data_IF_483135433569
#
_entry.id   IF_483135433569
#
_cell.length_a   1.000
_cell.length_b   1.000
_cell.length_c   1.000
_cell.angle_alpha   90.00
_cell.angle_beta   90.00
_cell.angle_gamma   90.00
#
_symmetry.space_group_name_H-M   'P 1'
#
loop_
_entity.id
_entity.type
_entity.pdbx_description
1 polymer ?
#
# COMPACT_ATOMS: atom_id res chain seq x y z
N UNK A 1 11.31 24.17 -49.57
CA UNK A 1 9.77 24.42 -50.13
C UNK A 1 9.66 25.57 -48.80
N UNK A 2 9.35 26.65 -49.30
CA UNK A 2 9.09 28.03 -48.50
C UNK A 2 7.87 28.13 -48.33
N UNK A 3 6.88 27.48 -47.61
CA UNK A 3 5.76 28.05 -46.83
C UNK A 3 5.61 29.74 -46.48
N UNK A 4 5.10 30.01 -46.29
CA UNK A 4 4.34 31.65 -45.93
C UNK A 4 4.52 31.80 -44.94
N UNK A 5 5.51 33.06 -44.23
CA UNK A 5 4.94 33.74 -42.88
C UNK A 5 4.11 34.72 -43.59
N UNK A 6 3.85 35.39 -44.36
CA UNK A 6 2.97 36.27 -44.83
C UNK A 6 1.41 35.61 -44.47
N UNK A 7 1.20 34.19 -44.71
CA UNK A 7 -0.17 33.38 -44.48
C UNK A 7 -0.86 33.46 -43.13
N UNK A 8 0.64 33.73 -42.17
CA UNK A 8 -0.23 33.63 -40.56
C UNK A 8 -0.51 34.88 -40.20
N UNK A 9 -0.33 36.38 -40.70
CA UNK A 9 -0.66 37.84 -39.98
C UNK A 9 -2.01 37.79 -40.53
N UNK A 10 -2.72 37.61 -41.76
CA UNK A 10 -4.55 37.81 -41.58
C UNK A 10 -4.98 36.45 -40.74
N UNK A 11 -4.20 35.54 -40.30
CA UNK A 11 -4.87 34.66 -39.32
C UNK A 11 -5.02 35.30 -38.01
N UNK A 12 -4.01 36.02 -37.37
CA UNK A 12 -4.45 36.18 -36.04
C UNK A 12 -4.79 37.45 -35.65
N UNK A 13 -5.16 38.34 -37.51
CA UNK A 13 -5.75 39.65 -37.19
C UNK A 13 -7.55 39.16 -36.90
N UNK A 14 -8.17 37.63 -37.43
CA UNK A 14 -9.34 37.67 -37.23
C UNK A 14 -9.66 36.75 -35.70
N UNK A 15 -8.52 36.25 -35.29
CA UNK A 15 -9.18 35.49 -34.17
C UNK A 15 -8.41 35.89 -32.63
N UNK A 16 -8.69 37.01 -31.94
CA UNK A 16 -9.58 37.16 -30.21
C UNK A 16 -10.26 38.01 -30.10
N UNK A 17 -11.68 37.94 -30.30
CA UNK A 17 -12.89 38.91 -29.55
C UNK A 17 -12.57 38.23 -28.32
N UNK A 18 -12.47 39.85 -27.35
CA UNK A 18 -12.50 39.70 -25.78
C UNK A 18 -13.42 38.39 -25.00
N UNK A 19 -14.16 38.76 -25.60
CA UNK A 19 -16.00 37.69 -25.42
C UNK A 19 -15.03 36.42 -25.36
N UNK A 20 -14.40 35.79 -26.11
CA UNK A 20 -14.14 34.37 -26.75
C UNK A 20 -12.58 34.44 -25.68
N UNK A 21 -12.17 34.99 -25.25
CA UNK A 21 -11.00 34.61 -24.19
C UNK A 21 -11.71 34.28 -23.28
N UNK A 22 -12.47 35.66 -22.48
CA UNK A 22 -12.74 35.27 -21.22
C UNK A 22 -13.99 34.03 -21.03
N UNK A 23 -14.62 33.52 -22.31
CA UNK A 23 -15.31 32.27 -21.87
C UNK A 23 -14.52 30.84 -22.18
N UNK A 24 -13.60 31.04 -22.77
CA UNK A 24 -12.43 29.89 -22.46
C UNK A 24 -11.92 29.75 -21.07
N UNK A 25 -11.16 30.89 -20.62
CA UNK A 25 -10.46 30.63 -19.80
C UNK A 25 -11.61 30.63 -18.23
N UNK A 26 -12.84 30.87 -18.25
CA UNK A 26 -13.96 30.21 -17.66
C UNK A 26 -14.26 28.96 -17.96
N UNK A 27 -13.81 28.22 -18.49
CA UNK A 27 -14.46 26.68 -19.17
C UNK A 27 -13.04 25.95 -17.66
N UNK A 28 -13.78 24.58 -17.62
CA UNK A 28 -13.17 23.98 -16.74
C UNK A 28 -11.76 23.40 -17.30
N UNK A 29 -11.96 23.04 -18.73
CA UNK A 29 -10.43 23.17 -19.57
C UNK A 29 -9.36 24.28 -19.46
N UNK A 30 -9.93 25.56 -19.29
CA UNK A 30 -9.05 27.06 -19.22
C UNK A 30 -9.03 26.83 -17.83
N UNK A 31 -9.41 26.47 -17.17
CA UNK A 31 -9.25 26.31 -15.56
C UNK A 31 -8.28 25.77 -15.24
N UNK A 32 -8.31 24.58 -15.65
CA UNK A 32 -7.16 23.49 -15.21
C UNK A 32 -5.74 24.14 -16.21
N UNK A 33 -6.10 24.28 -17.06
CA UNK A 33 -4.89 24.52 -17.86
C UNK A 33 -4.06 25.98 -17.41
N UNK A 34 -5.04 27.04 -17.13
CA UNK A 34 -4.35 28.53 -16.13
C UNK A 34 -4.01 27.83 -14.66
N UNK A 35 -4.59 26.92 -14.04
CA UNK A 35 -4.08 26.38 -12.79
C UNK A 35 -2.23 25.35 -12.71
N UNK A 36 -2.40 24.83 -14.15
CA UNK A 36 -1.44 24.05 -14.18
C UNK A 36 -0.16 25.14 -14.84
N UNK A 37 -0.65 26.06 -15.41
CA UNK A 37 0.60 27.48 -15.55
C UNK A 37 1.36 27.63 -14.26
N UNK A 38 0.05 28.54 -13.79
CA UNK A 38 0.57 28.99 -12.47
C UNK A 38 1.19 27.92 -11.42
N UNK A 39 1.01 26.47 -11.49
CA UNK A 39 1.70 25.78 -10.71
C UNK A 39 3.45 25.81 -10.86
N UNK A 40 3.83 26.04 -12.78
CA UNK A 40 5.11 25.85 -12.99
C UNK A 40 5.06 27.22 -13.15
N UNK A 41 4.73 28.55 -12.98
CA UNK A 41 4.93 30.14 -13.15
C UNK A 41 4.44 30.63 -11.93
N UNK A 42 4.94 31.39 -11.09
CA UNK A 42 4.38 32.38 -9.82
C UNK A 42 3.42 33.24 -11.01
N UNK A 43 2.76 34.15 -10.60
CA UNK A 43 1.63 34.30 -11.26
C UNK A 43 2.36 36.21 -11.88
N UNK A 44 2.90 36.72 -11.11
CA UNK A 44 3.63 38.16 -11.34
C UNK A 44 5.23 37.53 -12.38
N UNK A 45 5.91 36.53 -12.78
CA UNK A 45 6.90 35.86 -13.46
C UNK A 45 5.72 35.97 -14.93
N UNK A 46 5.00 34.99 -15.10
CA UNK A 46 4.25 34.90 -16.14
C UNK A 46 3.55 36.08 -16.44
N UNK A 47 2.67 36.93 -15.80
CA UNK A 47 2.05 38.12 -16.44
C UNK A 47 3.65 38.98 -16.70
N UNK A 48 4.59 39.13 -16.42
CA UNK A 48 5.52 40.05 -16.62
C UNK A 48 6.14 39.30 -18.28
N UNK A 49 6.08 38.05 -18.04
CA UNK A 49 6.84 37.45 -19.34
C UNK A 49 5.78 37.54 -19.96
N UNK A 50 4.36 37.53 -20.17
CA UNK A 50 3.75 37.87 -21.11
C UNK A 50 3.44 39.48 -21.75
N UNK A 51 3.33 40.16 -20.52
CA UNK A 51 3.64 41.62 -20.83
C UNK A 51 4.86 41.88 -21.80
N UNK A 52 5.76 41.71 -21.58
CA UNK A 52 6.99 41.85 -21.83
C UNK A 52 7.03 41.14 -23.63
N UNK A 53 6.81 39.89 -24.26
CA UNK A 53 6.55 39.27 -25.34
C UNK A 53 5.70 39.92 -25.86
N UNK A 54 4.49 40.65 -25.37
CA UNK A 54 3.48 41.17 -26.14
C UNK A 54 3.93 42.59 -26.32
N UNK A 55 4.65 43.09 -25.83
CA UNK A 55 5.62 44.58 -25.96
C UNK A 55 6.22 44.75 -26.85
N UNK A 56 6.93 43.65 -26.91
CA UNK A 56 8.33 43.11 -27.85
C UNK A 56 7.49 43.08 -29.36
N UNK A 57 5.96 42.09 -29.92
CA UNK A 57 5.57 42.05 -30.69
C UNK A 57 4.83 43.30 -31.32
N UNK A 58 4.45 44.49 -30.25
CA UNK A 58 4.11 45.35 -30.90
C UNK A 58 4.90 46.64 -31.16
N UNK A 59 6.19 46.96 -30.56
CA UNK A 59 7.37 47.51 -30.97
C UNK A 59 7.73 46.85 -32.47
N UNK A 60 7.76 45.68 -32.52
CA UNK A 60 8.04 44.80 -34.41
C UNK A 60 6.90 45.49 -34.99
N UNK A 61 5.83 45.24 -34.52
CA UNK A 61 4.89 45.89 -35.32
C UNK A 61 5.13 47.34 -36.13
N UNK A 62 5.19 47.77 -34.91
CA UNK A 62 5.21 49.34 -35.23
C UNK A 62 6.16 49.68 -36.29
N UNK A 63 7.57 48.92 -35.70
CA UNK A 63 8.45 49.27 -36.87
C UNK A 63 8.64 48.62 -38.21
N UNK A 64 7.68 47.63 -38.64
CA UNK A 64 7.26 47.02 -39.97
C UNK A 64 6.53 47.79 -40.80
N UNK A 65 5.52 48.93 -39.21
CA UNK A 65 4.46 49.66 -40.57
C UNK A 65 5.74 51.04 -41.00
N UNK A 66 6.07 51.45 -40.13
CA UNK A 66 7.20 52.56 -39.81
C UNK A 66 8.14 51.98 -41.18
N UNK A 67 8.85 50.87 -41.50
CA UNK A 67 9.71 50.77 -42.64
C UNK A 67 8.64 50.52 -43.73
N UNK A 68 7.90 50.06 -43.92
CA UNK A 68 6.55 50.03 -45.21
C UNK A 68 6.44 51.28 -45.67
N UNK A 69 6.24 51.92 -44.61
CA UNK A 69 5.74 53.52 -44.87
C UNK A 69 7.00 54.53 -45.52
N UNK A 70 8.19 54.06 -44.76
CA UNK A 70 9.66 54.92 -45.46
C UNK A 70 9.94 53.92 -47.54
N UNK A 71 9.36 52.67 -47.00
CA UNK A 71 9.62 52.08 -48.64
C UNK A 71 8.80 52.91 -49.47
N UNK A 72 7.68 53.30 -49.42
CA UNK A 72 6.85 53.82 -50.04
C UNK A 72 6.90 54.96 -50.33
N UNK A 73 7.48 55.68 -49.55
CA UNK A 73 8.24 56.92 -50.27
C UNK A 73 9.46 57.00 -50.67
N UNK A 74 9.98 56.14 -50.10
CA UNK A 74 11.81 56.50 -50.97
C UNK A 74 11.73 55.41 -52.48
N UNK A 75 10.51 55.21 -53.43
CA UNK A 75 10.79 55.12 -54.53
C UNK A 75 10.91 56.04 -55.22
N UNK A 76 11.99 57.12 -54.64
CA UNK A 76 12.98 58.44 -55.76
C UNK A 76 14.39 57.74 -55.12
N UNK A 77 14.49 56.75 -55.69
CA UNK A 77 16.05 56.35 -55.75
C UNK A 77 17.42 56.64 -54.66
N UNK A 78 16.92 56.84 -53.48
CA UNK A 78 17.91 56.57 -52.63
C UNK A 78 17.88 55.89 -51.20
N UNK A 79 17.97 54.83 -50.98
CA UNK A 79 17.71 54.55 -49.42
C UNK A 79 18.64 55.36 -48.47
N UNK A 80 18.07 56.01 -47.56
CA UNK A 80 18.92 56.53 -46.49
C UNK A 80 18.97 55.90 -45.05
N UNK A 81 20.78 56.70 -45.13
CA UNK A 81 21.73 55.50 -43.82
C UNK A 81 20.36 55.00 -42.59
N UNK A 82 19.37 55.57 -42.80
CA UNK A 82 18.44 55.51 -41.27
C UNK A 82 17.25 54.16 -41.82
N UNK A 83 16.84 53.78 -42.59
CA UNK A 83 16.06 52.74 -43.61
C UNK A 83 17.01 51.85 -43.48
N UNK A 84 18.48 51.61 -44.14
CA UNK A 84 19.68 50.68 -43.81
C UNK A 84 19.74 50.23 -41.96
N UNK A 85 20.21 51.28 -41.21
CA UNK A 85 19.96 50.85 -39.45
C UNK A 85 18.69 50.11 -39.52
N UNK A 86 17.34 51.07 -39.81
CA UNK A 86 16.35 50.42 -39.46
C UNK A 86 16.08 48.65 -39.96
N UNK A 87 16.57 47.97 -40.76
CA UNK A 87 16.32 47.19 -41.68
C UNK A 87 17.46 46.10 -40.89
N UNK A 88 18.58 46.89 -40.58
CA UNK A 88 19.10 45.64 -39.75
C UNK A 88 18.85 45.64 -38.36
N UNK A 89 18.62 46.29 -37.82
CA UNK A 89 17.91 46.10 -36.27
C UNK A 89 16.66 45.23 -36.30
N UNK A 90 15.47 45.34 -37.73
CA UNK A 90 14.69 44.18 -37.50
C UNK A 90 15.16 42.95 -37.94
N UNK A 91 16.39 42.40 -38.52
CA UNK A 91 17.06 41.49 -38.95
C UNK A 91 17.64 40.91 -37.58
N UNK A 92 18.26 41.79 -36.44
CA UNK A 92 18.13 41.31 -34.92
C UNK A 92 17.24 40.86 -34.57
N UNK A 93 15.98 41.36 -34.31
CA UNK A 93 15.11 41.27 -33.44
C UNK A 93 14.11 40.19 -34.22
N UNK A 94 14.34 39.85 -35.45
CA UNK A 94 13.84 38.75 -35.89
C UNK A 94 14.51 37.55 -35.64
N UNK A 95 15.88 37.34 -35.16
CA UNK A 95 17.09 36.35 -35.08
C UNK A 95 16.61 36.34 -33.49
N UNK A 96 16.55 36.90 -32.72
CA UNK A 96 16.01 36.85 -31.12
C UNK A 96 14.87 36.45 -31.06
N UNK A 97 13.68 37.11 -31.57
CA UNK A 97 12.45 35.90 -32.14
C UNK A 97 12.23 34.89 -31.91
N UNK A 98 13.14 34.62 -33.41
CA UNK A 98 13.14 32.89 -33.65
C UNK A 98 13.71 31.99 -32.43
N UNK A 99 14.91 32.43 -31.89
CA UNK A 99 15.77 31.97 -30.63
C UNK A 99 15.02 32.21 -29.50
N UNK A 100 13.89 32.82 -29.39
CA UNK A 100 13.14 32.55 -27.91
C UNK A 100 12.44 32.00 -28.63
N UNK A 101 11.54 31.85 -29.64
CA UNK A 101 10.34 30.92 -30.19
C UNK A 101 11.17 29.07 -30.35
N UNK A 102 12.45 29.02 -30.30
CA UNK A 102 12.94 27.57 -30.00
C UNK A 102 13.46 27.51 -28.65
N UNK A 103 13.37 27.94 -27.85
CA UNK A 103 14.09 27.75 -26.18
C UNK A 103 12.26 27.52 -25.55
N UNK A 104 11.24 28.14 -25.66
CA UNK A 104 10.19 27.95 -25.22
C UNK A 104 9.56 26.77 -25.68
N UNK A 105 9.55 26.97 -27.12
CA UNK A 105 9.32 25.36 -27.81
C UNK A 105 10.22 23.94 -27.39
N UNK A 106 11.33 24.21 -26.77
CA UNK A 106 12.30 23.19 -26.49
C UNK A 106 11.67 22.73 -24.52
N UNK A 107 11.44 24.26 -23.98
CA UNK A 107 11.27 23.78 -22.66
C UNK A 107 9.39 23.36 -22.23
N UNK A 108 9.32 23.92 -23.16
CA UNK A 108 7.50 22.87 -23.35
C UNK A 108 7.76 21.58 -23.58
N UNK A 109 8.27 21.25 -24.58
CA UNK A 109 8.34 19.89 -24.87
C UNK A 109 8.99 19.24 -23.53
N UNK A 110 9.91 19.57 -22.74
CA UNK A 110 10.71 18.91 -22.10
C UNK A 110 9.72 18.91 -20.44
N UNK A 111 8.94 19.65 -20.29
CA UNK A 111 8.10 20.16 -19.14
C UNK A 111 7.04 18.90 -19.47
N UNK A 112 6.30 18.27 -21.15
CA UNK A 112 6.00 17.93 -21.33
C UNK A 112 6.06 16.35 -20.29
N UNK A 113 7.48 16.51 -21.26
CA UNK A 113 7.63 15.18 -20.92
C UNK A 113 8.23 14.24 -19.55
N UNK A 114 8.82 15.38 -19.09
CA UNK A 114 9.05 15.18 -17.62
C UNK A 114 7.88 14.94 -16.55
N UNK A 115 6.79 15.62 -17.15
CA UNK A 115 5.32 15.20 -16.15
C UNK A 115 4.74 13.67 -16.80
N UNK A 116 5.06 13.36 -18.10
CA UNK A 116 4.84 12.00 -18.40
C UNK A 116 5.53 11.22 -17.67
N UNK A 117 6.93 10.98 -17.58
CA UNK A 117 8.08 9.89 -16.66
C UNK A 117 7.78 10.29 -15.24
N UNK A 118 7.14 11.46 -14.86
CA UNK A 118 7.24 11.68 -13.23
C UNK A 118 5.21 10.72 -12.95
N UNK A 119 4.87 10.49 -13.87
CA UNK A 119 3.08 10.07 -13.94
C UNK A 119 3.40 8.38 -14.14
N UNK A 120 4.23 8.40 -14.90
CA UNK A 120 4.85 6.89 -15.14
C UNK A 120 5.48 6.08 -13.85
N UNK A 121 6.62 6.84 -12.94
CA UNK A 121 6.95 6.32 -12.33
C UNK A 121 6.15 5.92 -10.85
N UNK A 122 5.44 7.17 -10.53
CA UNK A 122 4.49 6.55 -9.58
C UNK A 122 3.48 5.73 -10.12
N UNK A 123 2.77 5.63 -11.12
CA UNK A 123 1.80 4.37 -11.68
C UNK A 123 2.34 3.61 -11.15
N UNK A 124 4.13 3.08 -11.56
CA UNK A 124 4.76 1.87 -11.48
C UNK A 124 4.53 1.78 -9.74
N UNK A 125 5.57 2.95 -9.20
CA UNK A 125 5.46 2.84 -7.23
C UNK A 125 4.02 2.57 -7.01
N UNK A 126 2.96 2.80 -7.14
CA UNK A 126 2.00 2.21 -6.78
C UNK A 126 1.69 0.83 -6.82
N UNK A 127 1.77 0.02 -7.99
CA UNK A 127 1.66 -1.00 -8.65
C UNK A 127 2.90 -1.87 -7.61
N UNK A 128 3.96 -1.49 -7.46
CA UNK A 128 5.32 -2.43 -6.98
C UNK A 128 4.58 -2.28 -5.56
N UNK A 129 3.92 -1.00 -4.55
CA UNK A 129 3.46 -1.58 -3.22
C UNK A 129 2.08 -2.00 -3.56
N UNK A 130 1.18 -2.28 -3.97
CA UNK A 130 0.32 -3.12 -4.54
C UNK A 130 0.26 -4.17 -4.11
N UNK A 131 1.90 -4.58 -5.32
CA UNK A 131 2.20 -5.98 -5.10
C UNK A 131 2.95 -6.44 -3.51
N UNK A 132 3.24 -5.44 -3.21
CA UNK A 132 4.24 -5.82 -1.90
C UNK A 132 3.20 -6.20 -0.81
N UNK A 133 1.90 -5.16 -0.69
CA UNK A 133 1.14 -5.22 0.29
C UNK A 133 0.23 -6.99 0.32
N UNK A 134 0.17 -7.19 -1.44
CA UNK A 134 -0.44 -8.52 -1.81
C UNK A 134 0.01 -9.52 -0.87
N UNK A 135 1.38 -9.68 -0.94
CA UNK A 135 2.07 -10.86 -0.74
C UNK A 135 2.34 -10.94 1.04
N UNK A 136 2.21 -9.63 1.75
CA UNK A 136 2.19 -9.81 3.03
C UNK A 136 1.07 -9.88 3.29
N UNK A 137 0.10 -9.89 2.92
CA UNK A 137 -1.45 -10.10 3.30
C UNK A 137 -2.15 -11.50 3.72
N UNK A 138 -0.82 -11.93 2.12
CA UNK A 138 -0.87 -13.40 1.99
C UNK A 138 -0.29 -14.59 2.90
N UNK A 139 0.75 -14.30 3.17
CA UNK A 139 1.69 -14.58 4.19
C UNK A 139 1.59 -14.34 5.47
N UNK A 140 0.21 -13.33 5.67
CA UNK A 140 -0.41 -13.34 7.18
C UNK A 140 -1.47 -14.22 7.19
N UNK A 141 -2.10 -14.37 5.81
CA UNK A 141 -3.14 -15.12 5.86
C UNK A 141 -2.27 -16.64 5.86
N UNK A 142 -1.96 -17.24 5.54
CA UNK A 142 -0.85 -18.54 5.68
C UNK A 142 -0.57 -18.70 6.81
N UNK A 143 0.18 -17.94 7.43
CA UNK A 143 0.87 -17.82 9.34
C UNK A 143 -1.01 -18.05 9.88
N UNK A 144 -1.75 -17.45 9.68
CA UNK A 144 -2.93 -17.71 10.64
C UNK A 144 -3.29 -19.12 10.06
N UNK A 145 -3.52 -19.35 9.51
CA UNK A 145 -4.54 -20.63 8.39
C UNK A 145 -3.36 -22.24 9.62
N UNK A 146 -1.90 -21.85 9.46
CA UNK A 146 -0.75 -22.70 10.09
C UNK A 146 -1.08 -22.81 11.64
N UNK A 147 -1.13 -21.31 12.33
CA UNK A 147 -2.19 -21.58 13.46
C UNK A 147 -2.95 -21.72 13.94
N UNK A 148 -4.26 -21.82 13.10
CA UNK A 148 -5.57 -22.69 14.04
C UNK A 148 -4.99 -24.19 13.36
N UNK A 149 -4.45 -24.20 12.48
CA UNK A 149 -4.50 -25.61 12.23
C UNK A 149 -3.66 -26.56 13.54
N UNK A 150 -2.72 -25.72 14.09
CA UNK A 150 -1.88 -25.98 15.47
C UNK A 150 -2.70 -26.55 16.71
N UNK A 151 -3.53 -24.99 16.66
CA UNK A 151 -4.49 -24.69 17.74
C UNK A 151 -5.62 -26.31 17.49
N UNK A 152 -6.02 -26.72 16.81
CA UNK A 152 -6.95 -28.00 16.49
C UNK A 152 -6.08 -28.80 17.16
N UNK A 153 -5.05 -28.92 16.25
CA UNK A 153 -4.01 -30.23 16.49
C UNK A 153 -3.94 -30.16 18.25
N UNK A 154 -3.56 -29.37 18.76
CA UNK A 154 -3.71 -29.18 20.54
C UNK A 154 -4.50 -29.88 20.76
N UNK A 155 -5.76 -28.89 20.63
CA UNK A 155 -6.92 -29.01 21.42
C UNK A 155 -7.54 -30.58 21.53
N UNK A 156 -7.13 -31.35 20.12
CA UNK A 156 -7.31 -32.73 19.54
C UNK A 156 -6.64 -33.47 20.51
N UNK A 157 -5.55 -33.26 20.52
CA UNK A 157 -4.62 -34.04 21.59
C UNK A 157 -4.61 -33.92 23.15
N UNK A 158 -5.35 -32.45 23.71
CA UNK A 158 -5.87 -32.26 24.81
C UNK A 158 -6.79 -33.14 25.36
N UNK A 159 -8.17 -33.42 24.29
CA UNK A 159 -9.11 -33.98 24.43
C UNK A 159 -9.06 -35.71 24.27
N UNK A 160 -8.18 -35.77 23.46
CA UNK A 160 -7.52 -37.47 23.71
C UNK A 160 -6.76 -37.86 25.24
N UNK A 161 -6.24 -37.08 25.57
CA UNK A 161 -5.64 -36.88 26.69
C UNK A 161 -6.19 -36.96 28.17
N UNK A 162 -7.49 -36.30 28.01
CA UNK A 162 -8.66 -35.68 28.49
C UNK A 162 -9.31 -37.35 29.02
N UNK A 163 -9.78 -37.74 27.54
CA UNK A 163 -10.72 -39.14 27.79
C UNK A 163 -9.93 -40.36 27.87
N UNK A 164 -8.14 -40.51 27.76
CA UNK A 164 -7.81 -41.54 28.45
C UNK A 164 -7.04 -41.05 29.95
N UNK A 165 -7.45 -39.90 29.94
CA UNK A 165 -7.50 -39.52 31.82
C UNK A 165 -8.66 -40.04 32.43
N UNK A 166 -9.89 -40.11 31.98
CA UNK A 166 -11.36 -40.49 32.05
C UNK A 166 -11.13 -42.33 32.28
N UNK A 167 -10.90 -42.74 31.13
CA UNK A 167 -10.79 -44.07 31.18
C UNK A 167 -9.06 -44.77 31.84
N UNK A 168 -8.93 -44.01 32.33
CA UNK A 168 -7.59 -44.65 33.82
C UNK A 168 -8.29 -43.99 35.33
N UNK A 169 -9.53 -43.51 35.04
CA UNK A 169 -9.82 -43.01 36.63
C UNK A 169 -10.62 -44.53 37.46
N UNK A 170 -9.58 -44.74 38.46
CA UNK A 170 -9.98 -46.10 38.97
C UNK A 170 -11.40 -46.62 39.25
N UNK A 171 -12.22 -47.07 38.66
CA UNK A 171 -13.37 -47.66 39.32
C UNK A 171 -13.63 -47.86 40.82
N UNK A 172 -13.96 -47.33 41.15
CA UNK A 172 -14.17 -47.46 42.78
C UNK A 172 -14.81 -48.53 43.03
N UNK A 173 -16.15 -48.69 42.38
CA UNK A 173 -16.69 -49.70 42.26
C UNK A 173 -16.04 -51.22 42.06
N UNK A 174 -15.91 -51.11 40.89
CA UNK A 174 -15.28 -52.55 40.15
C UNK A 174 -14.00 -52.78 41.14
N UNK A 175 -13.33 -51.74 41.59
CA UNK A 175 -11.91 -52.41 42.22
C UNK A 175 -12.65 -52.81 44.00
N UNK A 176 -13.76 -52.22 44.18
CA UNK A 176 -14.36 -53.46 45.77
C UNK A 176 -14.65 -54.21 44.99
N UNK A 177 -15.75 -54.96 43.91
CA UNK A 177 -16.26 -55.46 43.45
C UNK A 177 -14.94 -56.79 43.11
N UNK A 178 -13.68 -56.78 42.68
CA UNK A 178 -12.90 -57.21 42.22
C UNK A 178 -12.74 -57.62 43.99
N UNK A 179 -12.20 -56.97 44.74
CA UNK A 179 -11.96 -57.68 46.27
C UNK A 179 -12.89 -58.60 46.50
N UNK A 180 -13.74 -58.44 46.24
CA UNK A 180 -15.48 -58.64 47.37
C UNK A 180 -15.69 -60.53 46.49
N UNK A 181 -15.06 -60.13 45.32
CA UNK A 181 -15.55 -61.32 44.26
C UNK A 181 -14.60 -62.91 44.88
N UNK A 182 -14.53 -62.94 45.63
CA UNK A 182 -14.17 -64.74 46.39
C UNK A 182 -13.15 -64.97 45.89
N UNK A 183 -11.83 -64.56 45.73
CA UNK A 183 -10.78 -65.18 45.15
C UNK A 183 -9.98 -66.08 46.67
N UNK A 184 -10.17 -67.03 46.98
CA UNK A 184 -10.05 -68.18 48.05
C UNK A 184 -8.36 -67.91 48.92
N UNK A 185 -8.22 -66.86 48.00
CA UNK A 185 -6.42 -66.18 48.71
C UNK A 185 -6.34 -64.74 49.41
N UNK A 186 -7.38 -63.89 49.17
CA UNK A 186 -6.92 -62.72 49.93
C UNK A 186 -8.06 -62.28 50.88
N UNK A 187 -7.36 -63.00 51.84
CA UNK A 187 -7.79 -62.59 53.19
C UNK A 187 -8.21 -61.36 53.72
N UNK A 188 -8.92 -60.64 53.80
CA UNK A 188 -8.99 -58.88 53.73
C UNK A 188 -9.75 -59.04 55.01
N UNK A 189 -8.94 -58.10 56.23
CA UNK A 189 -9.20 -57.98 57.34
C UNK A 189 -9.45 -56.15 57.20
N UNK A 190 -10.02 -55.50 57.10
CA UNK A 190 -10.49 -53.86 56.40
C UNK A 190 -11.82 -53.70 56.52
N UNK A 191 -11.95 -52.63 56.60
CA UNK A 191 -13.76 -51.70 56.40
C UNK A 191 -13.46 -51.27 55.18
N UNK A 192 -13.82 -51.84 53.89
CA UNK A 192 -13.78 -51.51 52.76
C UNK A 192 -14.82 -50.32 52.38
N UNK A 193 -15.44 -50.05 52.81
CA UNK A 193 -16.43 -48.89 52.77
C UNK A 193 -15.94 -48.46 53.28
N UNK A 194 -15.33 -48.01 54.29
CA UNK A 194 -13.96 -46.89 55.06
C UNK A 194 -12.96 -45.89 54.15
N UNK A 195 -12.73 -47.54 53.77
CA UNK A 195 -11.69 -47.17 52.56
C UNK A 195 -11.95 -46.17 51.16
N UNK A 196 -13.20 -46.82 50.72
CA UNK A 196 -13.56 -46.59 49.37
C UNK A 196 -13.87 -44.98 49.54
N UNK A 197 -14.60 -44.63 50.87
CA UNK A 197 -14.64 -43.35 51.50
C UNK A 197 -13.35 -42.36 51.26
N UNK A 198 -13.05 -42.75 51.86
CA UNK A 198 -11.01 -42.18 51.96
C UNK A 198 -10.52 -41.55 50.53
N UNK A 199 -10.96 -42.60 49.60
CA UNK A 199 -10.54 -42.57 48.65
C UNK A 199 -11.24 -41.27 47.65
N UNK A 200 -12.75 -41.45 47.80
CA UNK A 200 -13.33 -40.40 47.38
C UNK A 200 -13.19 -39.30 47.80
N UNK A 201 -12.98 -39.02 49.05
CA UNK A 201 -12.61 -37.86 49.82
C UNK A 201 -11.28 -36.60 48.96
N UNK A 202 -10.16 -37.78 48.69
CA UNK A 202 -9.15 -37.77 48.14
C UNK A 202 -9.33 -37.37 46.76
N UNK A 203 -9.91 -38.01 45.68
CA UNK A 203 -10.12 -37.72 44.09
C UNK A 203 -10.68 -36.36 44.05
N UNK A 204 -11.90 -35.64 44.92
CA UNK A 204 -13.00 -34.88 45.23
C UNK A 204 -11.58 -33.68 45.77
N UNK A 205 -10.60 -34.05 46.69
CA UNK A 205 -9.75 -32.70 47.33
C UNK A 205 -10.48 -32.31 48.06
N UNK A 206 -11.49 -33.12 48.93
CA UNK A 206 -12.76 -32.77 50.13
C UNK A 206 -11.89 -33.14 51.45
N UNK A 207 -11.74 -32.50 52.79
CA UNK A 207 -11.50 -32.72 53.97
C UNK A 207 -12.30 -33.95 54.50
N UNK A 208 -11.05 -34.83 54.93
CA UNK A 208 -11.79 -36.23 55.54
C UNK A 208 -12.34 -35.52 57.18
N UNK A 209 -13.36 -36.22 57.96
CA UNK A 209 -13.75 -35.98 58.99
C UNK A 209 -13.26 -36.36 59.84
N UNK A 210 -12.71 -35.20 61.33
CA UNK A 210 -12.01 -35.05 61.79
C UNK A 210 -12.08 -36.32 63.47
N UNK A 211 -12.75 -36.97 63.24
CA UNK A 211 -13.30 -38.31 64.27
C UNK A 211 -12.48 -39.22 63.24
N UNK A 212 -11.93 -39.49 62.08
CA UNK A 212 -11.19 -40.45 61.57
C UNK A 212 -9.88 -40.39 61.67
N UNK A 213 -9.63 -41.57 62.44
CA UNK A 213 -8.38 -42.29 62.57
C UNK A 213 -8.21 -43.14 61.89
N UNK A 214 -7.32 -43.33 60.60
CA UNK A 214 -6.88 -44.40 59.87
C UNK A 214 -5.52 -44.62 60.01
N UNK A 215 -5.54 -46.00 60.02
CA UNK A 215 -4.34 -46.79 59.99
C UNK A 215 -4.04 -47.49 58.78
N UNK A 216 -2.91 -47.19 57.91
CA UNK A 216 -2.96 -48.32 56.62
C UNK A 216 -2.02 -49.26 56.89
N UNK A 217 -1.59 -50.66 57.00
CA UNK A 217 -0.68 -51.38 57.15
C UNK A 217 -1.01 -51.97 55.74
N UNK A 218 0.05 -52.08 54.89
CA UNK A 218 0.03 -52.75 53.54
C UNK A 218 1.44 -53.58 53.82
N UNK A 219 1.20 -54.75 53.71
CA UNK A 219 1.94 -55.96 53.84
C UNK A 219 1.50 -57.12 52.88
N UNK A 220 2.58 -56.62 51.99
CA UNK A 220 2.49 -57.37 50.31
C UNK A 220 3.62 -59.21 51.06
N UNK A 221 2.24 -59.95 50.81
CA UNK A 221 3.41 -61.44 51.23
C UNK A 221 3.11 -62.22 49.46
N UNK A 222 4.09 -62.16 49.22
CA UNK A 222 4.36 -62.92 47.85
C UNK A 222 4.80 -63.91 48.23
N UNK A 223 3.89 -65.25 47.27
CA UNK A 223 3.63 -67.09 47.69
C UNK A 223 4.75 -66.84 46.87
N UNK A 224 6.08 -67.70 47.75
CA UNK A 224 7.62 -67.83 46.85
C UNK A 224 7.19 -69.11 45.57
N UNK A 225 5.98 -69.59 45.62
CA UNK A 225 5.94 -70.51 44.26
C UNK A 225 4.63 -70.06 43.46
N UNK A 226 4.57 -69.03 43.73
CA UNK A 226 3.93 -68.11 41.94
C UNK A 226 5.02 -67.83 41.30
N UNK A 227 5.18 -68.59 39.97
CA UNK A 227 6.15 -68.67 38.89
C UNK A 227 5.48 -67.54 38.22
N UNK A 228 6.84 -66.17 38.08
CA UNK A 228 6.09 -65.03 37.23
C UNK A 228 6.34 -65.83 35.68
N UNK A 229 4.70 -65.44 34.99
CA UNK A 229 4.68 -65.48 33.87
C UNK A 229 4.97 -63.77 33.12
N UNK A 230 5.97 -63.62 32.83
CA UNK A 230 6.46 -62.66 31.66
C UNK A 230 5.19 -62.57 30.88
N UNK A 231 4.91 -61.22 31.14
CA UNK A 231 3.51 -60.86 29.50
C UNK A 231 4.85 -60.06 28.70
N UNK A 232 5.31 -60.99 27.99
CA UNK A 232 5.96 -60.41 26.67
C UNK A 232 4.66 -59.51 26.01
N UNK A 233 5.51 -57.97 25.66
CA UNK A 233 4.69 -56.81 25.36
C UNK A 233 4.31 -56.99 23.82
N UNK A 234 3.95 -56.95 23.51
CA UNK A 234 3.90 -56.71 21.58
C UNK A 234 2.91 -55.22 21.82
#
# INVERSE_FOLDING_TARGET
MGGDVADCLPALRQRVAPIILAAEVNSIAGQRELAALLGQFPLDRLAERMINSLSFIHRLLAKVRYLQAASAAENSGTLSSETLVARENFDVMRREWTTMCRHWGQRVRTLKQNRIDSESFLRQNHRDAEFHHRACIQELTDQVAQLQAQLRDSEAARQAAERRAVERVLDMNALVDFHMGNKPKINVMFNWMRLAALLHHFAEGTPIPEDWLTNINVVALDDPRCEFFEFETS
#
